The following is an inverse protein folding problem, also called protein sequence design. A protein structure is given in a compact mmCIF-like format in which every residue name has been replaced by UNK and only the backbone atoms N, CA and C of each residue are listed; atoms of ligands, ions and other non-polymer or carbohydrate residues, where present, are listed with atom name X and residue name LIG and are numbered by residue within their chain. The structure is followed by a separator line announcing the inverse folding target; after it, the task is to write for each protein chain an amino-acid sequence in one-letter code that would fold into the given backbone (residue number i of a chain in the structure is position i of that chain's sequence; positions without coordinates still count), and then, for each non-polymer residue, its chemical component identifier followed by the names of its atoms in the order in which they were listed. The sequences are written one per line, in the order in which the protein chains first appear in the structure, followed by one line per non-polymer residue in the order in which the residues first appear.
data_IF_258869677664
#
_entry.id   IF_258869677664
#
_cell.length_a   1.000
_cell.length_b   1.000
_cell.length_c   1.000
_cell.angle_alpha   90.00
_cell.angle_beta   90.00
_cell.angle_gamma   90.00
#
_symmetry.space_group_name_H-M   'P 1'
#
loop_
_entity.id
_entity.type
_entity.pdbx_description
1 polymer ?
#
# COMPACT_ATOMS: atom_id res chain seq x y z
N UNK A 1 5.06 40.18 -11.05
CA UNK A 1 6.30 38.67 -11.01
C UNK A 1 4.91 38.28 -10.18
N UNK A 2 4.38 36.73 -10.45
CA UNK A 2 3.53 35.95 -9.71
C UNK A 2 4.55 35.93 -8.13
N UNK A 3 4.16 36.08 -6.84
CA UNK A 3 5.00 35.30 -5.78
C UNK A 3 5.22 34.29 -6.21
N UNK A 4 6.75 33.54 -5.65
CA UNK A 4 7.11 32.41 -5.52
C UNK A 4 6.32 31.86 -4.93
N UNK A 5 5.21 30.72 -4.88
CA UNK A 5 4.36 29.67 -4.45
C UNK A 5 5.30 29.76 -3.66
N UNK A 6 5.00 28.97 -1.89
CA UNK A 6 5.90 28.62 -0.98
C UNK A 6 5.82 27.17 -1.14
N UNK A 7 6.73 26.88 -1.02
CA UNK A 7 7.56 25.27 -0.61
C UNK A 7 6.30 24.07 -0.57
N UNK A 8 5.72 25.00 0.53
CA UNK A 8 4.73 23.72 0.71
C UNK A 8 3.17 23.50 -0.28
N UNK A 9 2.76 24.66 -1.36
CA UNK A 9 2.04 24.85 -2.17
C UNK A 9 2.41 24.30 -3.37
N UNK A 10 3.62 23.93 -3.57
CA UNK A 10 4.94 23.30 -5.24
C UNK A 10 4.20 21.57 -4.36
N UNK A 11 5.26 21.56 -3.40
CA UNK A 11 4.92 20.24 -2.95
C UNK A 11 3.35 19.52 -3.15
N UNK A 12 1.77 20.77 -2.82
CA UNK A 12 1.08 20.02 -2.60
C UNK A 12 0.61 19.89 -3.77
N UNK A 13 1.16 20.76 -4.90
CA UNK A 13 0.55 20.77 -6.14
C UNK A 13 0.95 18.97 -7.38
N UNK A 14 2.48 18.68 -6.72
CA UNK A 14 3.27 17.52 -6.72
C UNK A 14 2.32 16.52 -6.40
N UNK A 15 2.01 16.52 -5.18
CA UNK A 15 1.06 15.88 -4.58
C UNK A 15 -0.12 15.08 -5.18
N UNK A 16 -1.01 16.33 -5.65
CA UNK A 16 -2.09 16.43 -6.03
C UNK A 16 -2.41 16.16 -8.14
N UNK A 17 -1.55 16.62 -8.26
CA UNK A 17 -1.43 16.80 -10.20
C UNK A 17 -0.04 15.46 -10.66
N UNK A 18 0.44 15.16 -9.84
CA UNK A 18 1.76 14.15 -10.07
C UNK A 18 1.27 12.49 -9.26
N UNK A 19 1.18 12.91 -8.41
CA UNK A 19 1.12 11.71 -7.41
C UNK A 19 0.51 10.62 -7.12
N UNK A 20 -1.44 11.49 -6.65
CA UNK A 20 -2.24 11.13 -6.96
C UNK A 20 -3.02 10.43 -7.70
N UNK A 21 -2.80 11.02 -9.35
CA UNK A 21 -3.39 9.94 -10.69
C UNK A 21 -2.08 8.98 -10.69
N UNK A 22 -0.92 8.78 -10.15
CA UNK A 22 -0.34 8.00 -10.83
C UNK A 22 -0.46 6.44 -9.99
N UNK A 23 -1.67 7.12 -8.70
CA UNK A 23 -1.68 5.75 -8.25
C UNK A 23 -2.64 5.19 -8.13
N UNK A 24 -2.68 3.66 -8.31
CA UNK A 24 -3.64 3.04 -9.21
C UNK A 24 -4.88 3.03 -8.10
N UNK A 25 -6.55 2.90 -9.22
CA UNK A 25 -7.29 3.03 -8.58
C UNK A 25 -7.58 2.14 -7.31
N UNK A 26 -7.14 0.81 -7.48
CA UNK A 26 -7.16 -0.65 -6.47
C UNK A 26 -6.04 -0.01 -5.58
N UNK A 27 -5.12 0.75 -5.24
CA UNK A 27 -4.81 0.51 -4.11
C UNK A 27 -5.55 2.25 -2.99
N UNK A 28 -6.68 2.79 -3.50
CA UNK A 28 -7.47 3.31 -2.45
C UNK A 28 -8.61 2.07 -2.01
N UNK A 29 -8.84 1.19 -2.92
CA UNK A 29 -9.84 -0.30 -2.22
C UNK A 29 -9.02 -0.95 -1.70
N UNK A 30 -7.71 -1.68 -1.65
CA UNK A 30 -6.88 -1.90 -0.70
C UNK A 30 -6.69 -1.01 0.85
N UNK A 31 -6.24 0.45 0.49
CA UNK A 31 -6.77 1.04 1.82
C UNK A 31 -7.50 1.02 2.80
N UNK A 32 -9.09 1.21 2.04
CA UNK A 32 -10.06 1.28 2.50
C UNK A 32 -10.24 -0.28 2.95
N UNK A 33 -10.15 -1.20 2.42
CA UNK A 33 -9.84 -2.63 3.10
C UNK A 33 -9.35 -3.12 4.12
N UNK A 34 -8.06 -2.74 4.42
CA UNK A 34 -7.24 -2.71 5.83
C UNK A 34 -7.74 -2.07 6.53
N UNK A 35 -7.71 -0.92 6.57
CA UNK A 35 -8.71 0.29 7.58
C UNK A 35 -9.78 -0.46 7.82
N UNK A 36 -11.04 -1.40 6.74
CA UNK A 36 -12.18 -1.81 6.88
C UNK A 36 -11.64 -2.93 8.12
N UNK A 37 -10.59 -4.31 7.83
CA UNK A 37 -10.48 -4.89 8.30
C UNK A 37 -9.66 -5.01 9.70
N UNK A 38 -8.88 -3.98 9.99
CA UNK A 38 -8.31 -3.12 11.29
C UNK A 38 -9.04 -2.87 12.09
N UNK A 39 -10.20 -2.38 11.80
CA UNK A 39 -11.56 -1.35 12.64
C UNK A 39 -12.27 -2.84 13.03
N UNK A 40 -12.51 -3.92 12.51
CA UNK A 40 -13.05 -4.86 12.68
C UNK A 40 -12.35 -6.35 13.03
N UNK A 41 -11.50 -5.86 12.96
CA UNK A 41 -10.16 -6.47 14.44
C UNK A 41 -10.45 -6.21 15.43
N UNK A 42 -10.61 -4.77 15.64
CA UNK A 42 -10.27 -3.98 16.89
C UNK A 42 -11.64 -4.14 17.24
N UNK A 43 -13.04 -4.24 16.88
CA UNK A 43 -14.21 -4.36 17.51
C UNK A 43 -14.65 -5.63 17.18
N UNK A 44 -14.14 -6.52 16.72
CA UNK A 44 -14.13 -7.89 16.61
C UNK A 44 -15.66 -8.42 18.06
N UNK A 45 -15.24 -7.91 19.09
CA UNK A 45 -16.14 -8.78 20.09
C UNK A 45 -17.02 -8.39 20.18
N UNK A 46 -17.29 -6.85 19.85
CA UNK A 46 -18.47 -6.06 19.44
C UNK A 46 -19.07 -5.77 18.34
N UNK A 47 -18.63 -6.27 17.43
CA UNK A 47 -19.52 -6.09 16.03
C UNK A 47 -19.85 -7.90 15.66
N UNK A 48 -18.97 -8.64 16.26
CA UNK A 48 -19.23 -10.22 16.25
C UNK A 48 -18.91 -10.89 16.86
N UNK A 49 -20.04 -10.59 17.59
CA UNK A 49 -19.77 -11.79 19.04
C UNK A 49 -19.84 -13.75 18.83
N UNK A 50 -20.89 -13.74 17.86
CA UNK A 50 -21.48 -15.20 17.09
C UNK A 50 -20.42 -15.30 16.31
N UNK A 51 -19.57 -15.19 15.69
CA UNK A 51 -18.61 -15.45 14.15
C UNK A 51 -17.29 -15.43 15.22
N UNK A 52 -16.72 -16.64 15.42
CA UNK A 52 -15.32 -16.55 15.74
C UNK A 52 -14.82 -16.68 14.81
N UNK A 53 -15.21 -17.37 13.57
CA UNK A 53 -14.32 -17.15 12.10
C UNK A 53 -13.72 -15.68 11.58
N UNK A 54 -14.66 -15.16 11.81
CA UNK A 54 -14.63 -13.87 11.48
C UNK A 54 -13.22 -13.45 11.65
N UNK A 55 -12.69 -13.23 12.20
CA UNK A 55 -10.84 -13.30 12.74
C UNK A 55 -10.09 -13.72 11.75
N UNK A 56 -10.39 -14.67 11.38
CA UNK A 56 -9.66 -15.36 10.44
C UNK A 56 -9.93 -14.72 9.22
N UNK A 57 -10.98 -14.50 8.93
CA UNK A 57 -11.13 -13.86 7.59
C UNK A 57 -10.61 -12.56 7.48
N UNK A 58 -10.61 -11.74 8.45
CA UNK A 58 -10.44 -10.46 8.66
C UNK A 58 -8.79 -10.37 8.60
N UNK A 59 -8.14 -11.12 9.16
CA UNK A 59 -6.20 -11.25 9.41
C UNK A 59 -6.10 -11.52 8.05
N UNK A 60 -6.60 -12.64 7.08
CA UNK A 60 -6.46 -12.92 6.11
C UNK A 60 -6.61 -11.41 5.22
N UNK A 61 -7.52 -10.83 5.07
CA UNK A 61 -7.87 -9.45 4.26
C UNK A 61 -6.65 -8.76 4.41
N UNK A 62 -6.31 -9.16 5.70
CA UNK A 62 -5.42 -7.64 6.44
C UNK A 62 -4.20 -7.82 5.18
N UNK A 63 -3.54 -9.28 5.79
CA UNK A 63 -2.26 -9.54 5.42
C UNK A 63 -2.43 -9.43 3.91
N UNK A 64 -3.37 -10.27 3.01
CA UNK A 64 -3.28 -10.04 1.70
C UNK A 64 -3.93 -8.69 1.34
N UNK A 65 -4.06 -7.63 1.72
CA UNK A 65 -4.26 -6.20 1.73
C UNK A 65 -2.56 -5.69 1.37
N UNK A 66 -1.88 -6.16 2.77
CA UNK A 66 -0.50 -5.47 3.27
C UNK A 66 0.03 -5.95 2.15
N UNK A 67 0.24 -7.11 1.63
CA UNK A 67 1.45 -7.58 0.56
C UNK A 67 0.73 -6.69 -0.60
N UNK A 68 -0.22 -6.32 -1.21
CA UNK A 68 -0.62 -5.89 -2.50
C UNK A 68 0.34 -4.28 -2.23
N UNK A 69 0.04 -3.42 -0.91
CA UNK A 69 0.33 -2.29 -0.77
C UNK A 69 2.28 -2.23 -1.73
N UNK A 70 3.26 -2.66 -1.32
CA UNK A 70 4.43 -2.96 -1.97
C UNK A 70 4.24 -3.15 -3.39
N UNK A 71 3.32 -4.26 -3.85
CA UNK A 71 3.15 -3.91 -5.68
C UNK A 71 2.16 -2.74 -6.44
N UNK A 72 1.68 -1.89 -5.54
CA UNK A 72 1.34 -0.39 -5.69
C UNK A 72 1.85 0.52 -5.58
N UNK A 73 3.04 0.34 -4.55
CA UNK A 73 4.19 1.09 -4.50
C UNK A 73 4.85 1.15 -5.96
N UNK A 74 5.17 -0.47 -6.17
CA UNK A 74 6.58 -0.39 -7.51
C UNK A 74 5.70 -0.02 -8.56
N UNK A 75 4.10 0.12 -8.93
CA UNK A 75 3.58 0.45 -9.75
C UNK A 75 3.64 2.11 -10.07
N UNK A 76 3.33 3.02 -8.95
CA UNK A 76 3.23 4.24 -8.43
C UNK A 76 4.80 4.66 -9.16
N UNK A 77 5.79 4.16 -8.67
CA UNK A 77 7.08 4.55 -8.87
C UNK A 77 7.76 4.38 -9.98
N UNK A 78 7.02 3.29 -10.93
CA UNK A 78 7.86 3.11 -12.02
C UNK A 78 6.85 4.23 -13.03
N UNK A 79 5.85 4.79 -13.05
CA UNK A 79 4.97 5.52 -13.44
C UNK A 79 5.45 6.87 -13.10
N UNK A 80 5.95 7.07 -11.92
CA UNK A 80 6.89 8.74 -11.67
C UNK A 80 7.76 8.19 -12.60
N UNK A 81 8.73 7.14 -12.04
CA UNK A 81 10.31 7.38 -12.79
C UNK A 81 10.02 7.61 -14.49
N UNK A 82 8.80 7.71 -15.39
CA UNK A 82 8.89 7.70 -16.53
C UNK A 82 8.51 9.13 -16.72
N UNK A 83 7.77 9.29 -16.01
CA UNK A 83 7.35 11.60 -15.95
C UNK A 83 8.41 12.10 -14.96
N UNK A 84 9.26 11.57 -14.87
CA UNK A 84 9.90 12.87 -13.74
C UNK A 84 11.87 12.50 -14.60
N UNK A 85 12.36 13.77 -15.34
CA UNK A 85 12.94 14.19 -16.37
C UNK A 85 14.43 14.61 -15.22
N UNK A 86 14.77 14.50 -14.69
CA UNK A 86 15.97 14.66 -13.36
C UNK A 86 16.02 13.22 -13.08
N UNK A 87 17.81 13.13 -13.14
CA UNK A 87 18.37 11.88 -13.23
C UNK A 87 18.38 11.57 -11.47
N UNK A 88 18.61 12.42 -10.36
CA UNK A 88 18.62 12.32 -8.90
C UNK A 88 17.04 12.11 -8.88
N UNK A 89 15.98 12.64 -9.47
CA UNK A 89 14.80 11.83 -8.85
C UNK A 89 14.47 10.63 -9.37
N UNK A 90 14.72 10.20 -10.72
CA UNK A 90 14.56 8.68 -10.58
C UNK A 90 15.82 7.71 -10.00
N UNK A 91 16.50 8.09 -9.51
CA UNK A 91 17.32 7.41 -8.59
C UNK A 91 16.98 7.14 -7.39
N UNK A 92 16.10 8.15 -6.48
CA UNK A 92 15.42 8.06 -5.57
C UNK A 92 14.10 7.02 -5.56
N UNK A 93 13.38 7.19 -7.03
CA UNK A 93 12.40 6.67 -7.09
C UNK A 93 12.68 4.76 -7.76
N UNK A 94 14.14 4.78 -8.11
CA UNK A 94 14.42 3.62 -8.26
C UNK A 94 14.23 2.57 -7.35
N UNK A 95 15.27 3.43 -6.04
CA UNK A 95 15.77 2.86 -4.18
C UNK A 95 14.04 2.61 -3.84
N UNK A 96 12.90 3.28 -4.12
CA UNK A 96 11.88 2.80 -3.74
C UNK A 96 11.25 1.87 -4.45
N UNK A 97 11.46 1.63 -5.53
CA UNK A 97 11.01 0.23 -6.08
C UNK A 97 12.17 -0.83 -5.79
N UNK A 98 13.27 -0.64 -5.40
CA UNK A 98 13.75 -1.77 -5.08
C UNK A 98 13.76 -2.20 -3.42
N UNK A 99 13.13 -1.17 -2.74
CA UNK A 99 12.49 -1.56 -1.30
C UNK A 99 11.44 -2.01 -1.30
N UNK A 100 10.38 -2.06 -2.31
CA UNK A 100 9.22 -2.28 -2.54
C UNK A 100 9.50 -3.63 -2.79
N UNK A 101 9.86 -4.29 -3.61
CA UNK A 101 10.52 -5.62 -4.48
C UNK A 101 11.01 -6.26 -2.90
N UNK A 102 12.03 -5.63 -1.83
CA UNK A 102 12.32 -6.70 -0.73
C UNK A 102 10.92 -6.58 -0.03
N UNK A 103 10.06 -5.59 0.88
CA UNK A 103 8.62 -5.66 0.91
C UNK A 103 7.84 -6.91 -0.07
N UNK A 104 7.63 -7.15 -1.03
CA UNK A 104 6.50 -7.54 -1.47
C UNK A 104 7.30 -8.91 -1.65
N UNK A 105 8.46 -9.36 -1.66
CA UNK A 105 9.05 -10.15 -1.21
C UNK A 105 9.02 -11.21 0.07
N UNK A 106 9.30 -10.42 1.24
CA UNK A 106 8.78 -10.59 2.39
C UNK A 106 7.93 -10.82 2.74
N UNK A 107 6.67 -10.13 2.19
CA UNK A 107 5.37 -10.62 2.30
C UNK A 107 4.77 -11.52 1.82
N UNK A 108 5.28 -11.77 0.67
CA UNK A 108 5.12 -12.69 -0.23
C UNK A 108 5.61 -14.42 0.84
N UNK A 109 6.72 -14.11 1.34
CA UNK A 109 6.97 -15.24 2.33
C UNK A 109 6.10 -15.43 3.27
N UNK A 110 5.85 -14.57 4.15
CA UNK A 110 5.21 -14.72 5.39
C UNK A 110 3.68 -15.06 4.80
N UNK A 111 2.99 -14.97 3.61
CA UNK A 111 1.99 -15.17 3.25
C UNK A 111 1.74 -17.02 3.26
N UNK A 112 2.96 -17.17 2.80
CA UNK A 112 3.44 -18.46 1.79
C UNK A 112 3.03 -19.35 2.90
N UNK A 113 4.11 -19.02 3.94
CA UNK A 113 4.23 -20.14 5.50
C UNK A 113 3.30 -19.32 6.17
N UNK A 114 1.78 -18.31 6.26
CA UNK A 114 0.62 -18.89 6.75
C UNK A 114 0.01 -19.76 6.08
N UNK A 115 -0.33 -19.72 4.74
CA UNK A 115 -1.18 -20.66 3.87
C UNK A 115 -0.49 -21.76 3.98
N UNK A 116 0.51 -22.54 4.52
CA UNK A 116 1.33 -23.93 4.49
C UNK A 116 0.82 -24.48 6.07
N UNK A 117 1.02 -23.27 7.19
CA UNK A 117 0.89 -23.30 8.32
C UNK A 117 -0.79 -24.14 8.62
N UNK A 118 -1.65 -23.21 7.54
CA UNK A 118 -2.92 -23.28 8.22
C UNK A 118 -3.43 -24.51 7.00
N UNK A 119 -2.79 -25.30 5.98
CA UNK A 119 -3.00 -26.21 5.30
C UNK A 119 -2.66 -27.85 6.20
N UNK A 120 -1.92 -27.40 6.89
CA UNK A 120 -1.18 -28.56 7.59
C UNK A 120 -2.17 -28.95 8.93
N UNK A 121 -2.80 -28.10 9.11
CA UNK A 121 -3.85 -28.21 10.37
C UNK A 121 -5.19 -28.70 10.23
#
# INVERSE_FOLDING_TARGET
MRPAASYAAQLWQFVWQLLLPAVPRLAWCVLALLIFSGLNLLFQRELWPHYPQAEKWFIVLLLVGLALIPWMGIYTAQRLTHQVRHWWWRGFWQLVIVGSYALATVSSFILLLGLLMSLAR
#
